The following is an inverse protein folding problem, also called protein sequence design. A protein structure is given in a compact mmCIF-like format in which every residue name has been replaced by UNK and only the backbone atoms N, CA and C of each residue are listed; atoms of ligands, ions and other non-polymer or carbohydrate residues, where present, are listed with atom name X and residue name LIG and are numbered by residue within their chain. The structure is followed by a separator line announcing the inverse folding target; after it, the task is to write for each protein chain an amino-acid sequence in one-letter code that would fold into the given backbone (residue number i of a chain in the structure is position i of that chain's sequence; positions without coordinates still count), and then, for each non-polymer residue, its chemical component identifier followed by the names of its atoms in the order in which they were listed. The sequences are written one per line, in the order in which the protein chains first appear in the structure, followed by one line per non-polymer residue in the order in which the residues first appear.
data_IF_235819246259
#
_entry.id   IF_235819246259
#
_cell.length_a   1.000
_cell.length_b   1.000
_cell.length_c   1.000
_cell.angle_alpha   90.00
_cell.angle_beta   90.00
_cell.angle_gamma   90.00
#
_symmetry.space_group_name_H-M   'P 1'
#
loop_
_entity.id
_entity.type
_entity.pdbx_description
1 polymer ?
#
# COMPACT_ATOMS: atom_id res chain seq x y z
N UNK A 1 8.02 3.36 28.72
CA UNK A 1 6.45 2.98 28.43
C UNK A 1 6.57 2.80 26.82
N UNK A 2 7.14 1.21 26.29
CA UNK A 2 7.26 1.22 25.02
C UNK A 2 5.09 1.24 24.71
N UNK A 3 4.88 2.08 24.01
CA UNK A 3 3.67 2.12 23.55
C UNK A 3 3.71 0.97 22.03
N UNK A 4 2.98 -0.09 22.45
CA UNK A 4 2.92 -1.55 20.68
C UNK A 4 2.69 -0.48 19.92
N UNK A 5 3.04 -0.45 18.75
CA UNK A 5 2.36 0.02 17.54
C UNK A 5 0.83 -0.65 17.27
N UNK A 6 -0.35 0.10 16.99
CA UNK A 6 -1.51 -0.93 16.38
C UNK A 6 -1.52 -1.40 15.35
N UNK A 7 -1.26 -2.68 15.26
CA UNK A 7 -1.15 -3.63 13.73
C UNK A 7 -2.49 -2.89 13.12
N UNK A 8 -2.58 -1.95 11.92
CA UNK A 8 -3.62 -2.38 10.89
C UNK A 8 -3.89 -3.73 10.59
N UNK A 9 -5.18 -3.90 10.80
CA UNK A 9 -5.82 -5.61 10.39
C UNK A 9 -5.85 -5.33 8.77
N UNK A 10 -4.87 -6.14 8.32
CA UNK A 10 -4.26 -6.75 6.76
C UNK A 10 -5.39 -7.83 6.67
N UNK A 11 -6.56 -7.48 6.14
CA UNK A 11 -7.62 -9.20 5.75
C UNK A 11 -6.19 -10.44 5.12
N UNK A 12 -4.99 -10.04 4.97
CA UNK A 12 -4.99 -11.24 4.10
C UNK A 12 -3.77 -11.29 5.52
N UNK A 13 -3.53 -11.41 6.57
CA UNK A 13 -2.64 -11.42 7.40
C UNK A 13 -2.23 -11.41 8.97
N UNK A 14 -3.01 -12.86 9.30
CA UNK A 14 -3.14 -13.18 10.41
C UNK A 14 -1.84 -14.62 10.29
N UNK A 15 -0.84 -13.64 10.99
CA UNK A 15 0.76 -14.56 10.88
C UNK A 15 -0.18 -15.28 12.52
N UNK A 16 -0.31 -16.90 12.18
CA UNK A 16 -0.68 -17.74 13.03
C UNK A 16 0.97 -18.99 13.42
N UNK A 17 1.32 -18.57 15.01
CA UNK A 17 2.31 -19.32 15.76
C UNK A 17 2.18 -20.87 15.54
N UNK A 18 1.31 -21.47 15.48
CA UNK A 18 1.00 -22.71 15.80
C UNK A 18 0.19 -23.78 15.21
N UNK A 19 0.17 -24.96 15.33
CA UNK A 19 -0.46 -25.70 14.10
C UNK A 19 -1.62 -26.02 14.72
N UNK A 20 -2.48 -25.23 15.87
CA UNK A 20 -3.63 -25.21 15.49
C UNK A 20 -4.38 -24.06 14.73
N UNK A 21 -4.01 -23.30 13.93
CA UNK A 21 -4.03 -22.23 13.01
C UNK A 21 -4.68 -22.80 11.89
N UNK A 22 -4.67 -23.59 11.83
CA UNK A 22 -5.09 -24.76 10.27
C UNK A 22 -6.16 -24.27 10.01
N UNK A 23 -6.97 -24.53 10.39
CA UNK A 23 -8.49 -24.73 10.67
C UNK A 23 -9.08 -22.71 10.74
N UNK A 24 -8.57 -22.26 11.18
CA UNK A 24 -8.78 -20.79 11.12
C UNK A 24 -8.16 -20.47 10.06
N UNK A 25 -7.19 -20.44 9.75
CA UNK A 25 -6.86 -19.85 8.32
C UNK A 25 -7.85 -20.46 7.04
N UNK A 26 -8.49 -22.06 6.95
CA UNK A 26 -9.09 -22.54 6.13
C UNK A 26 -10.59 -21.45 6.17
N UNK A 27 -11.31 -21.38 7.58
CA UNK A 27 -12.17 -20.32 7.91
C UNK A 27 -12.21 -19.09 6.93
N UNK A 28 -11.06 -18.42 7.30
CA UNK A 28 -10.77 -16.85 6.95
C UNK A 28 -10.27 -17.22 5.46
N UNK A 29 -9.89 -17.77 5.20
CA UNK A 29 -9.70 -18.12 3.22
C UNK A 29 -10.98 -18.10 2.96
N UNK A 30 -12.08 -19.17 3.29
CA UNK A 30 -13.04 -18.96 2.43
C UNK A 30 -13.77 -18.03 2.93
N UNK A 31 -13.72 -17.62 3.76
CA UNK A 31 -14.69 -16.10 4.03
C UNK A 31 -14.70 -14.95 3.10
N UNK A 32 -12.98 -14.39 2.60
CA UNK A 32 -12.59 -13.46 2.26
C UNK A 32 -12.00 -13.94 0.78
N UNK A 33 -12.06 -15.10 0.36
CA UNK A 33 -12.12 -15.30 -1.15
C UNK A 33 -13.28 -15.95 -1.73
N UNK A 34 -14.35 -15.53 -1.65
CA UNK A 34 -15.04 -16.01 -2.67
C UNK A 34 -15.48 -16.40 -3.46
N UNK A 35 -15.88 -17.58 -4.05
CA UNK A 35 -15.77 -17.86 -5.54
C UNK A 35 -16.64 -16.86 -6.34
N UNK A 36 -17.43 -16.57 -6.00
CA UNK A 36 -18.81 -15.93 -6.05
C UNK A 36 -18.78 -14.60 -5.33
N UNK A 37 -18.57 -13.18 -5.63
CA UNK A 37 -18.59 -12.30 -4.71
C UNK A 37 -20.05 -11.59 -5.28
N UNK A 38 -20.70 -10.81 -3.85
CA UNK A 38 -21.71 -9.92 -4.53
C UNK A 38 -21.25 -8.64 -4.64
N UNK A 39 -22.04 -8.23 -5.69
CA UNK A 39 -21.45 -6.57 -6.36
C UNK A 39 -21.62 -5.79 -5.45
N UNK A 40 -22.38 -5.63 -4.22
CA UNK A 40 -22.31 -5.08 -3.18
C UNK A 40 -20.76 -5.21 -2.50
N UNK A 41 -20.67 -5.76 -2.69
CA UNK A 41 -18.85 -5.97 -2.12
C UNK A 41 -18.33 -5.16 -2.61
N UNK A 42 -18.06 -4.58 -3.89
CA UNK A 42 -17.62 -3.91 -4.60
C UNK A 42 -17.35 -2.71 -4.26
N UNK A 43 -18.66 -2.18 -4.14
CA UNK A 43 -19.02 -0.71 -4.09
C UNK A 43 -18.82 -0.71 -2.67
N UNK A 44 -18.89 -1.51 -1.76
CA UNK A 44 -18.66 -1.08 0.35
C UNK A 44 -16.97 -1.19 -0.07
N UNK A 45 -16.15 -1.72 -0.64
CA UNK A 45 -14.53 -1.54 -0.88
C UNK A 45 -14.58 -0.44 -1.61
N UNK A 46 -15.55 0.34 -3.25
CA UNK A 46 -14.95 1.50 -3.50
C UNK A 46 -15.44 2.57 -2.32
N UNK A 47 -16.30 2.61 -1.45
CA UNK A 47 -16.59 3.39 -0.50
C UNK A 47 -15.78 3.42 0.78
N UNK A 48 -15.46 2.74 1.07
CA UNK A 48 -14.26 2.26 1.84
C UNK A 48 -12.77 3.21 1.19
N UNK A 49 -12.40 2.93 0.14
CA UNK A 49 -11.52 3.60 -0.01
C UNK A 49 -11.68 5.14 -0.68
N UNK A 50 -12.76 5.50 -0.83
CA UNK A 50 -13.49 6.92 -0.79
C UNK A 50 -13.15 7.62 0.15
N UNK A 51 -13.88 6.78 1.73
CA UNK A 51 -13.71 7.50 3.03
C UNK A 51 -12.25 7.51 3.63
N UNK A 52 -11.35 6.66 3.23
CA UNK A 52 -10.21 6.79 3.43
C UNK A 52 -9.24 8.15 2.72
N UNK A 53 -9.43 7.96 1.52
CA UNK A 53 -9.30 9.05 0.62
C UNK A 53 -9.59 10.90 1.40
N UNK A 54 -10.76 10.79 1.43
CA UNK A 54 -11.32 11.88 2.12
C UNK A 54 -10.99 12.39 3.26
N UNK A 55 -10.56 11.23 4.41
CA UNK A 55 -10.08 11.51 5.75
C UNK A 55 -8.64 11.81 5.48
N UNK A 56 -7.64 11.12 4.55
CA UNK A 56 -6.55 12.03 4.19
C UNK A 56 -6.27 13.67 3.60
N UNK A 57 -7.86 13.33 2.42
CA UNK A 57 -7.62 15.08 2.24
C UNK A 57 -8.10 15.94 3.56
N UNK A 58 -9.31 15.54 4.25
CA UNK A 58 -9.53 16.62 5.71
C UNK A 58 -8.35 17.04 6.43
N UNK A 59 -7.74 15.66 6.63
CA UNK A 59 -6.22 15.76 7.74
C UNK A 59 -4.89 16.52 6.97
N UNK A 60 -5.10 17.16 5.16
CA UNK A 60 -4.45 17.74 4.67
C UNK A 60 -4.77 19.27 4.80
N UNK A 61 -6.25 19.35 4.80
CA UNK A 61 -6.74 20.38 5.15
C UNK A 61 -6.45 21.50 6.19
N UNK A 62 -5.29 22.35 5.90
CA UNK A 62 -4.70 23.05 6.68
C UNK A 62 -3.46 22.98 7.41
N UNK A 63 -2.95 21.93 7.06
CA UNK A 63 -1.45 21.71 6.72
C UNK A 63 -0.89 21.61 5.28
N UNK A 64 -0.52 22.06 5.08
CA UNK A 64 0.34 22.19 3.68
C UNK A 64 1.33 21.23 3.46
N UNK A 65 2.14 20.92 4.16
CA UNK A 65 2.86 20.22 4.55
C UNK A 65 2.39 18.49 4.40
N UNK A 66 1.15 18.16 4.71
CA UNK A 66 0.58 17.00 4.89
C UNK A 66 -0.09 16.42 3.93
N UNK A 67 0.24 17.42 2.56
CA UNK A 67 -0.32 17.18 0.83
C UNK A 67 0.79 16.46 0.31
N UNK A 68 1.99 16.24 0.60
CA UNK A 68 3.01 15.61 0.08
C UNK A 68 3.61 14.48 1.12
N UNK A 69 2.34 13.30 1.81
CA UNK A 69 2.42 12.08 1.94
C UNK A 69 2.46 10.94 1.14
N UNK A 70 3.66 10.62 1.25
CA UNK A 70 4.17 9.56 0.27
C UNK A 70 3.00 8.20 0.52
N UNK A 71 2.56 8.12 1.44
CA UNK A 71 1.70 7.10 1.82
C UNK A 71 0.23 7.13 1.31
N UNK A 72 -0.37 8.31 2.18
CA UNK A 72 -1.98 8.60 1.99
C UNK A 72 -2.48 9.49 0.84
N UNK A 73 -1.36 10.38 -0.10
CA UNK A 73 -1.20 11.27 -1.00
C UNK A 73 -2.20 9.93 -2.17
N UNK A 74 -2.87 11.18 -3.01
CA UNK A 74 -3.32 10.58 -4.74
C UNK A 74 -1.82 9.82 -5.07
N UNK A 75 -1.83 8.77 -5.66
CA UNK A 75 -0.66 8.05 -5.93
C UNK A 75 0.24 7.15 -5.27
N UNK A 76 0.16 7.74 -4.00
CA UNK A 76 0.75 6.98 -2.78
C UNK A 76 0.39 5.70 -2.55
N UNK A 77 1.31 5.30 -1.56
CA UNK A 77 1.91 3.39 -1.52
C UNK A 77 0.26 2.86 -1.11
N UNK A 78 -0.58 3.59 -0.51
CA UNK A 78 -1.92 3.05 -0.14
C UNK A 78 -2.69 2.64 -0.70
N UNK A 79 -2.55 3.56 -1.89
CA UNK A 79 -3.75 3.43 -3.44
C UNK A 79 -2.93 2.22 -4.67
N UNK A 80 -1.76 2.18 -4.36
CA UNK A 80 -1.21 1.02 -4.96
C UNK A 80 -1.25 -0.69 -4.09
N UNK A 81 -1.03 -0.91 -3.01
CA UNK A 81 -1.72 -1.68 -1.69
C UNK A 81 -3.30 -1.48 -2.27
N UNK A 82 -4.04 -1.14 -2.12
CA UNK A 82 -5.66 -1.11 -2.21
C UNK A 82 -5.83 -1.65 -3.82
N UNK A 83 -5.82 -1.23 -4.65
CA UNK A 83 -5.87 -2.05 -5.99
C UNK A 83 -5.30 -3.36 -5.99
N UNK A 84 -3.99 -3.55 -5.47
CA UNK A 84 -3.57 -5.02 -5.32
C UNK A 84 -4.91 -5.57 -4.65
N UNK A 85 -5.10 -5.29 -3.40
CA UNK A 85 -6.00 -6.12 -2.67
C UNK A 85 -7.19 -6.47 -3.02
N UNK A 86 -7.85 -5.30 -3.63
CA UNK A 86 -8.93 -5.53 -4.04
C UNK A 86 -9.35 -6.71 -5.12
N UNK A 87 -8.25 -6.81 -6.50
CA UNK A 87 -8.42 -7.43 -7.09
C UNK A 87 -8.08 -8.98 -6.91
N UNK A 88 -7.35 -9.12 -5.24
CA UNK A 88 -6.91 -10.29 -4.60
C UNK A 88 -7.93 -10.82 -3.69
N UNK A 89 -8.89 -10.03 -3.45
CA UNK A 89 -10.63 -10.62 -2.79
C UNK A 89 -11.40 -10.81 -3.81
N UNK A 90 -11.40 -9.76 -4.70
CA UNK A 90 -12.29 -10.29 -6.28
C UNK A 90 -11.96 -11.40 -7.10
N UNK A 91 -10.43 -12.00 -7.36
CA UNK A 91 -10.41 -13.25 -7.81
C UNK A 91 -9.89 -14.40 -7.21
N UNK A 92 -9.45 -13.56 -5.96
CA UNK A 92 -8.34 -14.96 -5.30
C UNK A 92 -9.35 -16.06 -4.95
N UNK A 93 -10.74 -16.02 -4.89
CA UNK A 93 -12.13 -17.58 -4.85
C UNK A 93 -11.56 -18.28 -6.38
N UNK A 94 -10.86 -17.53 -7.62
CA UNK A 94 -11.37 -18.25 -8.65
C UNK A 94 -9.67 -18.86 -9.05
N UNK A 95 -8.89 -17.70 -8.57
CA UNK A 95 -7.23 -17.87 -8.65
C UNK A 95 -6.68 -17.68 -7.42
N UNK A 96 -6.04 -18.97 -6.67
CA UNK A 96 -6.01 -19.60 -5.46
C UNK A 96 -4.25 -18.66 -5.13
N UNK A 97 -3.27 -18.65 -6.55
CA UNK A 97 -2.45 -18.16 -6.82
C UNK A 97 -2.11 -16.41 -6.53
N UNK A 98 -3.24 -15.86 -6.82
CA UNK A 98 -3.55 -14.59 -6.16
C UNK A 98 -2.74 -14.35 -4.48
N UNK A 99 -3.51 -15.00 -3.87
CA UNK A 99 -3.89 -15.06 -1.93
C UNK A 99 -2.22 -14.80 -1.83
N UNK A 100 -1.32 -14.04 -2.30
CA UNK A 100 0.03 -13.48 -1.58
C UNK A 100 0.01 -12.45 -1.36
N UNK A 101 0.67 -12.56 -0.16
CA UNK A 101 1.00 -10.99 1.18
C UNK A 101 1.57 -10.31 0.38
N UNK A 102 3.04 -10.60 -0.07
CA UNK A 102 4.22 -9.56 -1.05
C UNK A 102 3.22 -8.49 -1.99
N UNK A 103 3.38 -7.17 -1.82
CA UNK A 103 2.85 -6.61 -2.89
C UNK A 103 3.09 -6.88 -4.35
N UNK A 104 4.67 -6.34 -4.34
CA UNK A 104 5.17 -7.20 -5.65
C UNK A 104 4.90 -8.08 -6.04
N UNK A 105 5.13 -9.23 -5.51
CA UNK A 105 4.73 -10.90 -5.78
C UNK A 105 3.01 -10.74 -5.98
N UNK A 106 2.16 -10.26 -5.45
CA UNK A 106 1.03 -10.07 -6.21
C UNK A 106 0.78 -8.87 -7.34
N UNK A 107 1.76 -8.28 -7.67
CA UNK A 107 1.56 -7.51 -8.98
C UNK A 107 1.85 -8.77 -9.71
N UNK A 108 2.78 -9.04 -9.89
CA UNK A 108 3.75 -10.36 -10.82
C UNK A 108 2.47 -11.23 -10.86
N UNK A 109 2.23 -11.89 -10.34
CA UNK A 109 1.14 -12.79 -10.59
C UNK A 109 -0.67 -12.57 -11.13
N UNK A 110 -1.19 -11.02 -10.78
CA UNK A 110 -1.92 -10.38 -11.49
C UNK A 110 -2.05 -10.04 -13.21
N UNK A 111 -0.48 -10.07 -13.15
CA UNK A 111 -0.22 -9.65 -14.47
C UNK A 111 -0.21 -11.50 -15.43
N UNK A 112 0.45 -12.19 -14.49
CA UNK A 112 0.46 -13.81 -14.95
C UNK A 112 -0.98 -14.59 -15.72
N UNK A 113 -1.73 -13.83 -14.22
CA UNK A 113 -3.40 -14.43 -14.34
C UNK A 113 -3.79 -13.57 -15.46
N UNK A 114 -3.59 -12.46 -16.14
CA UNK A 114 -4.01 -11.87 -17.61
C UNK A 114 -5.56 -10.61 -17.11
N UNK A 115 -5.15 -10.48 -15.33
CA UNK A 115 -5.67 -9.53 -14.58
C UNK A 115 -5.69 -8.09 -14.63
N UNK A 116 -4.32 -7.92 -15.26
CA UNK A 116 -3.72 -6.25 -15.34
C UNK A 116 -3.03 -6.76 -16.53
N UNK A 117 -2.18 -5.56 -17.14
CA UNK A 117 -1.53 -5.81 -18.32
C UNK A 117 -0.29 -5.62 -17.42
N UNK A 118 0.48 -6.36 -18.25
CA UNK A 118 2.45 -6.36 -17.79
C UNK A 118 3.15 -5.10 -17.85
N UNK A 119 2.48 -4.05 -18.54
CA UNK A 119 3.47 -2.76 -18.39
C UNK A 119 3.02 -1.78 -17.31
N UNK A 120 1.24 -2.40 -17.03
CA UNK A 120 0.68 -1.64 -15.46
C UNK A 120 1.40 -2.53 -14.22
N UNK A 121 1.38 -3.61 -14.05
CA UNK A 121 2.35 -4.19 -13.01
C UNK A 121 3.56 -3.79 -12.75
N UNK A 122 4.34 -3.55 -14.01
CA UNK A 122 5.65 -3.12 -14.18
C UNK A 122 5.49 -1.69 -13.50
N UNK A 123 4.84 -0.39 -13.87
CA UNK A 123 4.89 0.69 -13.52
C UNK A 123 4.27 0.66 -12.23
N UNK A 124 3.27 -0.35 -12.05
CA UNK A 124 3.19 -0.05 -10.30
C UNK A 124 4.26 -0.60 -9.17
N UNK A 125 4.80 -1.61 -10.24
CA UNK A 125 6.21 -2.32 -9.00
C UNK A 125 7.28 -1.37 -8.67
N UNK A 126 7.80 -0.64 -9.96
CA UNK A 126 8.44 0.58 -9.62
C UNK A 126 8.27 1.58 -8.96
N UNK A 127 6.83 2.12 -9.30
CA UNK A 127 6.63 3.06 -7.85
C UNK A 127 6.37 2.69 -6.49
N UNK A 128 5.74 1.25 -6.45
CA UNK A 128 5.83 0.95 -5.17
C UNK A 128 6.99 0.99 -4.44
N UNK A 129 8.06 0.27 -5.20
CA UNK A 129 9.45 0.08 -4.54
C UNK A 129 10.05 1.84 -4.20
N UNK A 130 9.92 2.56 -5.39
CA UNK A 130 10.38 4.03 -5.34
C UNK A 130 9.51 4.76 -3.86
N UNK A 131 8.12 4.67 -3.95
CA UNK A 131 8.13 5.37 -2.86
C UNK A 131 8.10 4.65 -1.63
N UNK A 132 8.30 3.57 -1.60
CA UNK A 132 8.98 2.26 -0.07
C UNK A 132 10.16 3.39 0.16
N UNK A 133 11.12 3.59 -0.87
CA UNK A 133 12.24 3.85 -0.58
C UNK A 133 12.80 5.29 -0.37
N UNK A 134 11.64 6.04 -0.22
CA UNK A 134 11.25 7.53 -0.36
C UNK A 134 10.84 7.43 1.20
N UNK A 135 10.15 6.57 1.60
CA UNK A 135 9.07 6.28 3.13
C UNK A 135 10.01 6.00 4.32
N UNK A 136 11.05 5.13 3.78
CA UNK A 136 12.13 5.05 4.79
C UNK A 136 13.08 6.03 4.47
N UNK A 137 13.76 6.45 3.85
CA UNK A 137 14.60 8.25 4.08
C UNK A 137 13.65 9.10 4.83
N UNK A 138 12.57 9.58 4.41
CA UNK A 138 11.82 10.03 5.31
C UNK A 138 11.86 9.82 7.00
N UNK A 139 11.67 8.58 7.08
CA UNK A 139 11.55 7.70 8.60
C UNK A 139 13.03 7.86 9.50
N UNK A 140 14.17 7.30 8.41
CA UNK A 140 15.60 7.52 8.96
C UNK A 140 16.06 9.38 9.55
N UNK A 141 15.76 10.21 8.62
CA UNK A 141 16.03 11.65 9.23
C UNK A 141 15.64 12.06 10.68
N UNK A 142 14.76 11.29 10.82
CA UNK A 142 13.44 12.34 12.52
C UNK A 142 13.65 11.32 12.97
N UNK A 143 13.95 9.68 12.58
CA UNK A 143 13.59 8.74 13.71
C UNK A 143 11.96 8.61 14.16
N UNK A 144 11.02 8.81 13.10
CA UNK A 144 9.87 9.38 13.66
C UNK A 144 9.30 7.98 12.56
N UNK A 145 7.92 7.80 13.14
CA UNK A 145 6.38 7.61 12.29
C UNK A 145 6.60 8.11 10.97
N UNK A 146 6.81 9.02 10.33
CA UNK A 146 6.31 10.06 9.23
C UNK A 146 6.19 9.60 7.79
N UNK A 147 5.38 9.73 7.33
CA UNK A 147 5.13 9.81 5.59
C UNK A 147 5.13 10.94 5.20
N UNK A 148 5.80 12.08 5.78
CA UNK A 148 5.41 13.34 4.41
C UNK A 148 6.75 13.56 4.33
N UNK A 149 7.23 14.23 3.51
CA UNK A 149 7.91 14.93 2.72
C UNK A 149 8.65 16.25 3.81
N UNK A 150 9.69 16.10 4.17
CA UNK A 150 10.32 17.36 5.01
C UNK A 150 9.53 18.83 4.04
N UNK A 151 9.54 19.78 4.88
CA UNK A 151 9.76 20.85 4.11
C UNK A 151 10.66 21.81 3.81
N UNK A 152 12.14 21.45 5.15
CA UNK A 152 13.16 21.87 4.74
C UNK A 152 13.84 21.52 3.69
N UNK A 153 14.59 22.57 3.04
CA UNK A 153 15.32 22.31 1.88
C UNK A 153 16.81 21.31 1.78
N UNK A 154 17.21 21.47 2.99
CA UNK A 154 18.00 20.75 3.29
C UNK A 154 18.24 18.82 3.38
N UNK A 155 17.22 18.80 3.71
CA UNK A 155 15.98 17.49 4.28
C UNK A 155 15.64 16.93 3.06
N UNK A 156 15.55 17.81 2.10
CA UNK A 156 14.75 17.43 1.20
C UNK A 156 15.79 17.10 -0.07
N UNK A 157 16.59 18.20 0.07
CA UNK A 157 18.02 17.59 -1.05
C UNK A 157 18.70 16.26 -0.06
N UNK A 158 18.80 15.99 0.83
CA UNK A 158 19.37 15.05 1.43
C UNK A 158 18.37 13.45 0.83
N UNK A 159 17.10 13.53 0.78
CA UNK A 159 16.73 12.63 0.31
C UNK A 159 16.75 12.34 -1.00
N UNK A 160 16.52 13.58 -1.89
CA UNK A 160 16.97 13.40 -3.25
C UNK A 160 18.52 12.86 -3.59
N UNK A 161 19.51 12.92 -2.98
CA UNK A 161 20.69 12.46 -3.26
C UNK A 161 20.91 11.28 -2.70
N UNK A 162 20.25 10.47 -1.58
CA UNK A 162 20.30 9.14 -1.16
C UNK A 162 19.24 8.32 -2.02
N UNK A 163 18.65 8.94 -2.92
CA UNK A 163 17.46 8.13 -3.68
C UNK A 163 18.44 8.29 -5.46
N UNK A 164 19.80 8.74 -4.97
CA UNK A 164 20.02 8.91 -6.85
C UNK A 164 20.17 10.24 -7.30
N UNK A 165 19.57 10.91 -7.12
CA UNK A 165 19.52 12.55 -7.73
C UNK A 165 20.21 13.68 -7.27
N UNK A 166 20.17 13.80 -8.50
CA UNK A 166 21.27 14.86 -8.45
C UNK A 166 20.75 16.62 -7.53
N UNK A 167 19.37 16.39 -7.74
CA UNK A 167 18.93 17.97 -7.45
C UNK A 167 17.51 17.44 -6.78
N UNK A 168 16.77 18.09 -6.29
CA UNK A 168 15.56 18.17 -5.68
C UNK A 168 14.18 18.06 -6.99
N UNK A 169 14.19 19.05 -7.99
CA UNK A 169 13.01 19.43 -9.25
C UNK A 169 12.91 17.98 -9.56
N UNK A 170 14.32 17.12 -9.88
CA UNK A 170 14.51 15.31 -10.44
C UNK A 170 14.03 14.91 -9.58
N UNK A 171 14.39 14.75 -8.25
CA UNK A 171 13.34 14.11 -7.35
C UNK A 171 12.59 13.99 -7.50
N UNK A 172 11.35 15.27 -7.58
CA UNK A 172 9.86 15.68 -6.85
C UNK A 172 9.29 15.25 -8.68
N UNK A 173 9.80 15.00 -9.86
CA UNK A 173 9.43 14.61 -11.00
C UNK A 173 9.50 13.02 -11.23
N UNK A 174 10.27 12.18 -10.51
CA UNK A 174 10.44 10.77 -10.50
C UNK A 174 9.45 10.29 -10.33
#
# INVERSE_FOLDING_TARGET
NCQKPRRAVRPTAATVASGRALPLRSLVTAFVYRRYLDYGIFEGLRQLHRKIRDEAQRRAAGRPERANDVKLSRGGIREIEFIVQLLQVVRGGQFPELRRRPTLDALQRLAQAGLMPQETADALARAYVFLRRVEHRIQYLDDQQTHVLPTRDDDLAWIARTMGHTDCCGFLHA
#
